data_IF_034860701239
#
_entry.id   IF_034860701239
#
_cell.length_a   1.000
_cell.length_b   1.000
_cell.length_c   1.000
_cell.angle_alpha   90.00
_cell.angle_beta   90.00
_cell.angle_gamma   90.00
#
_symmetry.space_group_name_H-M   'P 1'
#
loop_
_entity.id
_entity.type
_entity.pdbx_description
1 polymer ?
#
# COMPACT_ATOMS: atom_id res chain seq x y z
N UNK A 1 -13.64 61.57 -4.73
CA UNK A 1 -13.59 60.64 -5.76
C UNK A 1 -13.60 59.23 -5.52
N UNK A 2 -14.95 58.68 -5.49
CA UNK A 2 -14.95 57.38 -6.37
C UNK A 2 -14.13 56.52 -6.47
N UNK A 3 -14.59 55.51 -5.27
CA UNK A 3 -14.85 54.27 -5.55
C UNK A 3 -15.11 52.90 -6.37
N UNK A 4 -14.66 52.16 -6.47
CA UNK A 4 -15.29 51.13 -7.23
C UNK A 4 -14.13 50.32 -8.19
N UNK A 5 -14.17 48.99 -8.06
CA UNK A 5 -14.56 48.04 -9.10
C UNK A 5 -13.64 46.71 -8.75
N UNK A 6 -14.33 45.37 -8.36
CA UNK A 6 -15.60 44.91 -8.44
C UNK A 6 -16.00 44.33 -9.65
N UNK A 7 -14.74 43.50 -10.48
CA UNK A 7 -15.75 43.08 -11.62
C UNK A 7 -16.50 41.22 -11.10
N UNK A 8 -17.53 41.00 -11.05
CA UNK A 8 -18.25 40.21 -10.69
C UNK A 8 -18.07 39.26 -12.21
N UNK A 9 -18.10 37.92 -11.92
CA UNK A 9 -19.91 37.27 -11.52
C UNK A 9 -21.04 37.34 -12.97
N UNK A 10 -21.16 36.82 -13.37
CA UNK A 10 -22.43 36.35 -14.34
C UNK A 10 -22.27 36.58 -15.60
N UNK A 11 -21.95 36.25 -16.60
CA UNK A 11 -22.56 36.18 -18.23
C UNK A 11 -21.85 34.71 -19.32
N UNK A 12 -22.54 33.75 -19.33
CA UNK A 12 -23.52 33.15 -20.39
C UNK A 12 -24.11 31.51 -20.08
N UNK A 13 -25.61 31.29 -19.75
CA UNK A 13 -25.99 30.55 -20.54
C UNK A 13 -27.09 30.97 -21.57
N UNK A 14 -27.32 30.51 -22.87
CA UNK A 14 -28.74 29.93 -22.87
C UNK A 14 -28.42 28.24 -23.86
N UNK A 15 -29.65 27.52 -24.44
CA UNK A 15 -30.87 27.64 -23.98
C UNK A 15 -31.34 25.85 -24.10
N UNK A 16 -32.51 25.46 -24.10
CA UNK A 16 -33.08 24.58 -24.22
C UNK A 16 -33.87 24.23 -25.72
N UNK A 17 -33.69 23.24 -26.14
CA UNK A 17 -35.08 22.76 -27.22
C UNK A 17 -35.03 21.47 -27.04
N UNK A 18 -36.13 20.85 -26.65
CA UNK A 18 -36.97 20.73 -27.48
C UNK A 18 -37.75 19.79 -28.24
N UNK A 19 -38.42 18.26 -28.35
CA UNK A 19 -38.58 17.29 -29.01
C UNK A 19 -39.65 17.23 -30.05
N UNK A 20 -39.42 16.66 -31.16
CA UNK A 20 -40.50 16.58 -32.39
C UNK A 20 -40.15 15.44 -32.65
N UNK A 21 -41.42 14.54 -32.62
CA UNK A 21 -41.69 13.49 -33.32
C UNK A 21 -41.53 13.02 -34.52
N UNK A 22 -40.57 12.12 -35.42
CA UNK A 22 -40.97 12.01 -36.54
C UNK A 22 -40.76 10.33 -36.74
N UNK A 23 -41.46 9.51 -37.78
CA UNK A 23 -41.49 7.98 -38.51
C UNK A 23 -39.77 7.85 -38.42
N UNK A 24 -39.49 6.85 -37.37
CA UNK A 24 -38.23 6.00 -38.10
C UNK A 24 -38.79 5.50 -39.19
N UNK A 25 -37.32 5.84 -39.90
CA UNK A 25 -37.23 5.06 -41.34
C UNK A 25 -36.82 3.77 -41.58
N UNK A 26 -37.37 2.71 -42.58
CA UNK A 26 -37.15 1.80 -42.40
C UNK A 26 -35.28 1.20 -42.50
N UNK A 27 -34.91 1.89 -42.98
CA UNK A 27 -32.84 2.23 -42.95
C UNK A 27 -32.59 2.37 -41.14
N UNK A 28 -33.20 3.00 -40.56
CA UNK A 28 -32.72 3.46 -39.20
C UNK A 28 -33.28 2.12 -38.25
N UNK A 29 -34.28 0.98 -38.67
CA UNK A 29 -34.73 -0.16 -38.01
C UNK A 29 -33.47 -1.20 -38.62
N UNK A 30 -33.11 -1.09 -39.71
CA UNK A 30 -31.96 -1.77 -40.25
C UNK A 30 -30.63 -2.15 -39.78
N UNK A 31 -30.16 -0.36 -39.09
CA UNK A 31 -29.17 -0.06 -38.51
C UNK A 31 -29.18 -0.74 -36.77
N UNK A 32 -30.48 -0.13 -36.24
CA UNK A 32 -30.44 -0.11 -35.09
C UNK A 32 -30.83 -2.31 -34.86
N UNK A 33 -31.18 -3.04 -35.82
CA UNK A 33 -30.47 -4.61 -35.55
C UNK A 33 -29.25 -4.96 -36.09
N UNK A 34 -28.86 -4.10 -36.74
CA UNK A 34 -27.42 -4.32 -37.13
C UNK A 34 -26.38 -4.27 -35.62
N UNK A 35 -26.72 -2.69 -34.96
CA UNK A 35 -26.17 -2.43 -33.82
C UNK A 35 -26.95 -3.79 -32.67
N UNK A 36 -28.07 -4.46 -32.41
CA UNK A 36 -28.12 -5.08 -31.62
C UNK A 36 -27.61 -6.61 -32.04
N UNK A 37 -27.43 -6.91 -33.06
CA UNK A 37 -26.58 -8.21 -33.73
C UNK A 37 -25.32 -8.18 -32.82
N UNK A 38 -24.80 -7.03 -32.52
CA UNK A 38 -23.34 -6.44 -32.08
C UNK A 38 -23.41 -6.41 -30.62
N UNK A 39 -24.27 -6.47 -29.97
CA UNK A 39 -24.55 -6.04 -28.77
C UNK A 39 -24.97 -7.32 -27.57
N UNK A 40 -24.83 -8.47 -28.23
CA UNK A 40 -24.70 -9.39 -27.51
C UNK A 40 -23.58 -9.30 -27.34
N UNK A 41 -22.89 -9.27 -25.51
CA UNK A 41 -21.82 -9.46 -25.47
C UNK A 41 -21.17 -11.00 -25.11
N UNK A 42 -20.43 -11.16 -26.28
CA UNK A 42 -19.39 -12.65 -26.74
C UNK A 42 -18.83 -12.57 -25.37
N UNK A 43 -19.63 -13.21 -24.39
CA UNK A 43 -18.91 -13.57 -23.10
C UNK A 43 -17.84 -14.18 -23.56
N UNK A 44 -16.64 -13.50 -23.96
CA UNK A 44 -15.50 -14.33 -24.27
C UNK A 44 -14.94 -15.30 -22.77
N UNK A 45 -15.44 -16.05 -22.65
CA UNK A 45 -15.09 -16.97 -21.57
C UNK A 45 -13.61 -16.98 -21.14
N UNK A 46 -13.30 -15.73 -20.02
CA UNK A 46 -12.48 -15.40 -19.28
C UNK A 46 -11.35 -16.52 -19.19
N UNK A 47 -10.65 -17.18 -19.84
CA UNK A 47 -9.53 -18.04 -20.48
C UNK A 47 -8.59 -18.35 -19.11
N UNK A 48 -8.38 -19.22 -18.38
CA UNK A 48 -7.78 -19.56 -17.15
C UNK A 48 -6.76 -20.47 -17.55
N UNK A 49 -5.49 -20.23 -17.00
CA UNK A 49 -4.58 -20.87 -17.23
C UNK A 49 -3.73 -21.86 -15.36
N UNK A 50 -3.72 -22.70 -15.63
CA UNK A 50 -3.33 -23.66 -14.19
C UNK A 50 -2.11 -24.33 -14.30
N UNK A 51 -0.95 -23.93 -14.07
CA UNK A 51 0.33 -24.64 -13.88
C UNK A 51 0.45 -24.71 -12.42
N UNK A 52 1.76 -25.79 -12.23
CA UNK A 52 1.96 -26.69 -11.15
C UNK A 52 3.87 -26.08 -11.07
N UNK A 53 4.06 -25.31 -10.33
CA UNK A 53 5.84 -25.23 -10.19
C UNK A 53 6.31 -26.02 -9.19
N UNK A 54 7.44 -27.04 -9.09
CA UNK A 54 7.92 -27.68 -8.08
C UNK A 54 9.18 -26.47 -7.88
N UNK A 55 9.54 -26.12 -6.28
CA UNK A 55 10.78 -25.42 -6.33
C UNK A 55 11.73 -26.28 -5.39
N UNK A 56 13.15 -25.79 -5.36
CA UNK A 56 13.91 -25.91 -4.48
C UNK A 56 14.71 -24.71 -4.25
N UNK A 57 15.10 -24.36 -3.27
CA UNK A 57 15.83 -23.45 -2.26
C UNK A 57 16.58 -24.04 -1.72
N UNK A 58 18.04 -22.81 -2.31
CA UNK A 58 18.88 -23.26 -1.40
C UNK A 58 19.58 -22.15 -0.82
N UNK A 59 20.13 -21.70 0.78
CA UNK A 59 20.82 -20.79 0.93
C UNK A 59 21.85 -21.27 1.68
N UNK A 60 23.09 -20.07 1.11
CA UNK A 60 24.60 -20.61 1.17
C UNK A 60 24.96 -19.39 1.81
N UNK A 61 25.36 -20.00 3.53
CA UNK A 61 26.26 -18.34 4.37
C UNK A 61 27.42 -18.02 3.32
N UNK A 62 28.04 -17.03 3.46
CA UNK A 62 29.24 -16.20 2.39
C UNK A 62 30.66 -16.30 3.51
N UNK A 63 29.95 -16.24 5.22
CA UNK A 63 31.29 -15.70 5.97
C UNK A 63 32.08 -16.91 5.97
N UNK A 64 32.43 -18.04 5.02
CA UNK A 64 33.54 -19.15 5.01
C UNK A 64 33.89 -19.20 3.83
N UNK A 65 34.78 -18.53 3.18
CA UNK A 65 34.98 -18.46 1.97
C UNK A 65 36.99 -18.18 2.79
N UNK A 66 37.08 -18.83 3.87
CA UNK A 66 38.36 -19.10 4.31
C UNK A 66 38.00 -20.31 4.95
N UNK A 67 39.08 -21.28 4.77
CA UNK A 67 39.06 -22.84 4.56
C UNK A 67 38.50 -23.60 6.05
N UNK A 68 37.70 -24.79 5.46
CA UNK A 68 37.93 -25.83 6.69
C UNK A 68 36.26 -25.91 7.22
N UNK A 69 35.91 -25.18 7.92
CA UNK A 69 34.12 -25.76 8.29
C UNK A 69 33.11 -25.88 7.41
N UNK A 70 32.39 -27.06 7.23
CA UNK A 70 31.27 -27.65 6.64
C UNK A 70 30.02 -26.65 6.80
N UNK A 71 30.18 -25.86 5.62
CA UNK A 71 28.49 -25.07 5.40
C UNK A 71 27.82 -25.67 5.51
N UNK A 72 26.53 -25.54 6.38
CA UNK A 72 25.23 -25.72 6.29
C UNK A 72 24.48 -25.56 5.55
N UNK A 73 24.30 -25.95 4.42
CA UNK A 73 23.14 -25.80 3.64
C UNK A 73 21.63 -25.99 3.91
N UNK A 74 21.23 -24.70 4.09
CA UNK A 74 19.45 -24.99 3.84
C UNK A 74 18.93 -25.12 2.76
N UNK A 75 18.29 -26.43 2.74
CA UNK A 75 17.53 -26.42 1.68
C UNK A 75 15.80 -26.69 1.84
N UNK A 76 14.86 -26.06 1.24
CA UNK A 76 13.54 -25.92 0.93
C UNK A 76 12.97 -26.41 0.06
N UNK A 77 12.24 -27.16 -0.17
CA UNK A 77 11.52 -28.10 -1.32
C UNK A 77 9.74 -27.62 -1.08
N UNK A 78 9.29 -27.84 -1.90
CA UNK A 78 7.67 -28.03 -2.14
C UNK A 78 6.98 -27.54 -3.27
N UNK A 79 6.07 -27.13 -3.32
CA UNK A 79 5.82 -27.43 -4.88
C UNK A 79 4.58 -26.07 -4.46
N UNK A 80 3.77 -25.73 -5.81
CA UNK A 80 3.02 -24.40 -5.47
C UNK A 80 1.74 -24.73 -6.72
N UNK A 81 0.78 -24.31 -7.03
CA UNK A 81 -0.34 -24.39 -8.10
C UNK A 81 -0.55 -22.75 -8.09
N UNK A 82 -0.14 -22.05 -9.77
CA UNK A 82 -0.40 -21.16 -10.29
C UNK A 82 -2.07 -21.02 -11.08
N UNK A 83 -2.82 -20.26 -10.23
CA UNK A 83 -3.83 -19.90 -11.43
C UNK A 83 -3.96 -18.33 -12.17
N UNK A 84 -3.91 -18.69 -13.44
CA UNK A 84 -4.12 -17.14 -14.10
C UNK A 84 -5.37 -16.69 -14.68
N UNK A 85 -5.84 -15.38 -14.25
CA UNK A 85 -7.37 -15.12 -15.07
C UNK A 85 -6.96 -13.62 -15.36
N UNK A 86 -7.90 -13.03 -16.32
CA UNK A 86 -7.25 -11.81 -16.52
C UNK A 86 -7.56 -10.61 -15.50
N UNK A 87 -6.09 -10.19 -14.69
CA UNK A 87 -6.61 -9.45 -13.72
C UNK A 87 -6.27 -10.11 -12.37
N UNK A 88 -6.09 -11.27 -12.74
CA UNK A 88 -6.06 -11.99 -11.22
C UNK A 88 -4.65 -13.15 -11.18
N UNK A 89 -3.99 -13.50 -10.48
CA UNK A 89 -3.25 -14.21 -10.15
C UNK A 89 -3.68 -15.19 -8.79
N UNK A 90 -4.13 -16.08 -8.73
CA UNK A 90 -3.60 -16.66 -7.59
C UNK A 90 -2.48 -18.16 -7.27
N UNK A 91 -1.95 -17.81 -6.19
CA UNK A 91 -0.67 -18.89 -6.22
C UNK A 91 -0.62 -19.61 -4.45
N UNK A 92 -1.11 -20.70 -4.78
CA UNK A 92 -1.93 -21.51 -3.43
C UNK A 92 -0.28 -22.81 -3.26
N UNK A 93 -0.08 -22.53 -2.42
CA UNK A 93 1.11 -23.70 -1.40
C UNK A 93 0.35 -24.39 -0.50
N UNK A 94 0.13 -25.78 -0.62
CA UNK A 94 -1.00 -26.08 0.48
C UNK A 94 -2.45 -25.42 0.85
N UNK A 95 -1.85 -25.07 2.33
CA UNK A 95 -3.56 -24.38 2.76
C UNK A 95 -3.18 -22.88 2.35
N UNK A 96 -2.23 -22.60 1.94
CA UNK A 96 -2.06 -21.27 2.02
C UNK A 96 -2.40 -21.17 0.80
N UNK A 97 -2.58 -19.21 0.03
CA UNK A 97 -3.06 -18.65 -1.25
C UNK A 97 -3.03 -17.60 -0.57
N UNK A 98 -2.02 -17.03 -1.97
CA UNK A 98 -1.93 -15.44 -2.53
C UNK A 98 -2.57 -15.35 -3.78
N UNK A 99 -3.47 -14.16 -3.43
CA UNK A 99 -4.18 -13.92 -4.20
C UNK A 99 -4.41 -12.35 -4.82
N UNK A 100 -3.72 -12.30 -5.98
CA UNK A 100 -3.62 -10.60 -6.42
C UNK A 100 -4.37 -10.02 -7.52
N UNK A 101 -5.07 -9.32 -6.89
CA UNK A 101 -6.10 -9.09 -7.47
C UNK A 101 -5.95 -7.34 -8.01
N UNK A 102 -6.08 -7.38 -9.58
CA UNK A 102 -5.09 -5.51 -10.01
C UNK A 102 -6.57 -5.03 -10.41
N UNK A 103 -7.51 -5.29 -10.57
CA UNK A 103 -8.61 -4.71 -10.62
C UNK A 103 -9.25 -3.88 -9.63
N UNK A 104 -9.26 -4.62 -7.72
CA UNK A 104 -9.36 -4.17 -6.98
C UNK A 104 -7.45 -3.08 -6.23
N UNK A 105 -6.62 -3.56 -7.02
CA UNK A 105 -4.97 -3.54 -6.44
C UNK A 105 -5.42 -3.81 -5.13
N UNK A 106 -5.39 -4.76 -5.20
CA UNK A 106 -5.26 -5.95 -3.82
C UNK A 106 -4.90 -6.92 -3.56
N UNK A 107 -4.18 -7.16 -2.72
CA UNK A 107 -3.77 -8.63 -2.36
C UNK A 107 -4.28 -9.40 -1.22
N UNK A 108 -5.06 -10.87 -1.42
CA UNK A 108 -4.96 -11.57 0.04
C UNK A 108 -3.93 -12.13 0.06
N UNK A 109 -4.10 -12.71 1.83
CA UNK A 109 -3.15 -13.98 1.81
C UNK A 109 -4.24 -14.74 2.87
N UNK A 110 -5.07 -16.12 2.45
CA UNK A 110 -5.71 -16.40 2.65
C UNK A 110 -4.94 -18.24 3.51
N UNK A 111 -5.66 -18.25 4.57
CA UNK A 111 -5.48 -19.67 5.42
C UNK A 111 -7.16 -20.70 5.61
N UNK A 112 -6.71 -21.30 4.27
CA UNK A 112 -7.98 -22.35 3.87
C UNK A 112 -8.19 -22.93 5.76
N UNK A 113 -7.44 -23.66 6.27
CA UNK A 113 -7.19 -24.38 7.29
C UNK A 113 -8.24 -23.61 8.17
N UNK A 114 -7.86 -22.53 8.71
CA UNK A 114 -8.49 -21.40 9.82
C UNK A 114 -9.77 -20.61 9.17
N UNK A 115 -9.92 -20.59 7.63
CA UNK A 115 -10.93 -20.16 6.93
C UNK A 115 -10.81 -18.78 6.95
N UNK A 116 -9.53 -18.09 7.06
CA UNK A 116 -9.44 -16.23 7.37
C UNK A 116 -8.36 -15.70 6.47
N UNK A 117 -8.74 -14.80 5.90
CA UNK A 117 -7.83 -13.84 4.93
C UNK A 117 -7.47 -12.40 5.49
N UNK A 118 -6.41 -12.21 5.36
CA UNK A 118 -5.79 -10.62 5.23
C UNK A 118 -5.80 -10.11 3.81
N UNK A 119 -6.13 -8.71 3.58
CA UNK A 119 -6.19 -7.96 2.58
C UNK A 119 -5.34 -6.71 2.59
N UNK A 120 -4.53 -6.90 2.09
CA UNK A 120 -3.78 -5.43 1.71
C UNK A 120 -3.70 -4.44 0.65
N UNK A 121 -3.52 -3.88 0.25
CA UNK A 121 -3.50 -2.59 -0.97
C UNK A 121 -2.23 -3.25 -2.08
N UNK A 122 -2.87 -3.40 -2.66
CA UNK A 122 -1.49 -3.58 -3.86
C UNK A 122 -0.28 -3.14 -4.09
N UNK A 123 -0.36 -1.27 -3.89
CA UNK A 123 0.82 -0.76 -3.81
C UNK A 123 1.71 -0.99 -2.24
N UNK A 124 1.36 -1.97 -1.62
CA UNK A 124 2.10 -2.24 -0.18
C UNK A 124 4.12 -2.89 -0.98
N UNK A 125 3.27 -3.61 -1.87
CA UNK A 125 4.70 -4.39 -2.35
C UNK A 125 5.45 -3.77 -3.00
N UNK A 126 5.52 -2.91 -4.38
CA UNK A 126 6.65 -1.74 -4.85
C UNK A 126 7.04 -0.66 -3.53
N UNK A 127 5.81 -0.04 -2.83
CA UNK A 127 6.43 0.80 -1.69
C UNK A 127 7.41 -0.02 -1.32
N UNK A 128 7.41 -0.87 -0.54
CA UNK A 128 8.23 -1.79 0.23
C UNK A 128 9.51 -1.67 -0.38
N UNK A 129 9.51 -2.11 -1.56
CA UNK A 129 10.96 -2.39 -2.49
C UNK A 129 11.07 -1.01 -3.00
N UNK A 130 11.28 0.23 -2.80
CA UNK A 130 11.07 1.37 -3.32
C UNK A 130 11.77 2.00 -2.12
N UNK A 131 11.16 1.87 -1.03
CA UNK A 131 11.57 2.04 0.53
C UNK A 131 13.26 1.49 1.59
N UNK A 132 12.57 0.63 0.63
CA UNK A 132 13.94 -0.96 1.05
C UNK A 132 15.13 -0.69 0.34
N UNK A 133 15.10 -0.10 -0.76
CA UNK A 133 15.69 -0.29 -1.74
C UNK A 133 16.76 0.85 -1.78
N UNK A 134 15.89 2.31 -1.60
CA UNK A 134 16.67 3.39 -1.01
C UNK A 134 17.45 3.25 0.72
N UNK A 135 16.81 3.02 1.26
CA UNK A 135 17.27 2.74 2.55
C UNK A 135 18.43 2.22 2.17
N UNK A 136 18.81 0.46 1.47
CA UNK A 136 20.45 -0.24 1.53
C UNK A 136 21.30 0.55 0.89
N UNK A 137 20.87 1.86 0.04
CA UNK A 137 21.74 2.47 -0.87
C UNK A 137 22.48 3.30 0.37
N UNK A 138 21.33 4.16 1.18
CA UNK A 138 21.60 5.16 2.04
C UNK A 138 22.64 4.26 3.39
N UNK A 139 22.56 3.21 3.62
CA UNK A 139 22.89 2.66 4.47
C UNK A 139 24.55 1.83 4.12
N UNK A 140 24.89 1.67 2.58
CA UNK A 140 25.34 1.39 2.18
C UNK A 140 26.57 2.50 1.97
N UNK A 141 26.20 3.49 1.67
CA UNK A 141 27.19 4.74 1.71
C UNK A 141 27.24 5.19 3.50
N UNK A 142 26.80 5.01 4.39
CA UNK A 142 27.02 5.24 5.47
C UNK A 142 28.34 4.14 6.10
N UNK A 143 28.18 3.04 6.10
CA UNK A 143 29.36 1.87 6.17
C UNK A 143 30.58 2.22 5.47
N UNK A 144 30.64 2.48 4.35
CA UNK A 144 31.99 2.38 3.37
C UNK A 144 32.22 4.25 3.96
N UNK A 145 31.38 4.89 3.81
CA UNK A 145 32.28 6.56 5.01
C UNK A 145 32.93 5.83 6.20
N UNK A 146 32.62 4.71 7.38
CA UNK A 146 32.90 4.62 8.00
C UNK A 146 34.02 3.13 8.23
N UNK A 147 34.15 3.23 6.51
CA UNK A 147 35.43 2.02 6.98
C UNK A 147 35.41 0.71 6.84
N UNK A 148 33.89 0.17 7.37
CA UNK A 148 33.35 -0.88 6.64
C UNK A 148 32.75 -1.52 5.47
N UNK A 149 33.74 -2.40 4.95
CA UNK A 149 33.31 -2.92 3.94
C UNK A 149 31.56 -3.81 4.11
N UNK A 150 30.85 -2.81 3.92
CA UNK A 150 29.75 -3.23 4.04
C UNK A 150 29.67 -4.23 2.37
N UNK A 151 28.85 -5.32 2.42
CA UNK A 151 28.29 -6.47 1.84
C UNK A 151 28.19 -5.58 0.58
N UNK A 152 28.94 -5.13 -0.54
CA UNK A 152 28.27 -4.51 -1.93
C UNK A 152 27.34 -4.92 -2.65
N UNK A 153 25.79 -4.44 -2.24
CA UNK A 153 25.11 -4.64 -2.83
C UNK A 153 25.01 -3.77 -3.93
N UNK A 154 25.84 -4.03 -4.52
CA UNK A 154 26.12 -3.22 -6.12
C UNK A 154 24.50 -3.53 -7.12
N UNK A 155 24.72 -2.65 -7.74
CA UNK A 155 23.19 -1.93 -8.68
C UNK A 155 22.43 -2.98 -9.20
N UNK A 156 23.23 -4.29 -9.49
CA UNK A 156 22.20 -5.41 -10.37
C UNK A 156 21.92 -6.25 -9.15
N UNK A 157 22.83 -6.28 -7.57
CA UNK A 157 21.99 -7.15 -6.62
C UNK A 157 20.71 -6.51 -6.07
N UNK A 158 20.40 -5.26 -5.99
CA UNK A 158 19.60 -4.15 -5.40
C UNK A 158 18.25 -4.57 -6.49
N UNK A 159 18.64 -4.49 -7.79
CA UNK A 159 17.55 -4.74 -8.85
C UNK A 159 16.77 -5.64 -8.83
N UNK A 160 18.21 -7.24 -8.54
CA UNK A 160 17.21 -8.42 -8.57
C UNK A 160 16.04 -8.88 -7.51
N UNK A 161 16.66 -7.70 -6.44
CA UNK A 161 15.87 -8.08 -5.35
C UNK A 161 14.12 -7.24 -5.43
N UNK A 162 14.83 -5.93 -5.21
CA UNK A 162 13.62 -4.97 -5.53
C UNK A 162 13.29 -4.03 -6.72
N UNK A 163 13.53 -4.91 -8.22
CA UNK A 163 13.34 -4.71 -9.51
C UNK A 163 14.33 -3.45 -9.77
N UNK A 164 14.16 -3.13 -10.97
CA UNK A 164 15.21 -2.47 -11.74
C UNK A 164 14.54 -1.52 -13.16
N UNK A 165 15.74 -0.87 -13.81
CA UNK A 165 14.73 0.10 -14.69
C UNK A 165 15.57 -0.92 -15.78
N UNK A 166 14.54 -1.54 -16.85
CA UNK A 166 14.85 -2.15 -17.83
C UNK A 166 15.48 -1.64 -18.80
N UNK A 167 15.50 -0.12 -19.04
CA UNK A 167 16.37 0.85 -19.77
C UNK A 167 18.01 0.77 -19.37
N UNK A 168 18.27 0.69 -17.83
CA UNK A 168 19.18 1.45 -17.05
C UNK A 168 20.28 0.57 -17.01
N UNK A 169 21.62 1.31 -16.48
CA UNK A 169 22.83 0.47 -16.98
C UNK A 169 23.15 -0.69 -16.94
N UNK A 170 22.38 -1.51 -15.87
CA UNK A 170 22.70 -2.74 -15.25
C UNK A 170 22.22 -3.80 -16.49
N UNK A 171 21.04 -3.29 -17.27
CA UNK A 171 20.58 -4.15 -17.94
C UNK A 171 21.09 -4.18 -19.28
N UNK A 172 21.62 -3.25 -19.73
CA UNK A 172 22.48 -3.05 -21.04
C UNK A 172 23.45 -3.81 -21.34
N UNK A 173 23.67 -3.95 -19.99
CA UNK A 173 25.16 -5.60 -19.59
C UNK A 173 24.54 -6.78 -19.00
N UNK A 174 23.55 -7.18 -19.58
CA UNK A 174 22.96 -8.53 -19.31
C UNK A 174 22.79 -8.95 -20.75
N UNK A 175 23.71 -9.83 -21.28
CA UNK A 175 24.22 -10.68 -21.97
C UNK A 175 22.83 -12.00 -22.50
N UNK A 176 22.71 -12.18 -23.00
CA UNK A 176 22.25 -13.71 -23.53
C UNK A 176 23.35 -14.71 -24.27
N UNK A 177 23.22 -15.70 -24.03
CA UNK A 177 24.36 -16.65 -24.48
C UNK A 177 23.41 -18.21 -24.45
N UNK A 178 22.47 -17.88 -25.24
CA UNK A 178 21.40 -19.45 -25.56
C UNK A 178 22.30 -20.54 -26.74
N UNK A 179 22.24 -21.39 -25.56
CA UNK A 179 22.78 -22.89 -26.29
C UNK A 179 22.00 -24.25 -26.52
N UNK A 180 21.14 -24.49 -27.34
CA UNK A 180 20.18 -25.33 -27.92
C UNK A 180 18.70 -25.25 -26.79
N UNK A 181 18.23 -25.74 -25.89
CA UNK A 181 16.79 -25.63 -25.33
C UNK A 181 17.40 -25.14 -24.10
N UNK A 182 18.64 -24.55 -23.31
CA UNK A 182 19.09 -23.57 -22.44
C UNK A 182 19.08 -22.42 -22.94
N UNK A 183 18.77 -21.66 -22.10
CA UNK A 183 19.13 -20.26 -22.70
C UNK A 183 19.32 -19.96 -21.01
N UNK A 184 20.83 -18.91 -21.28
CA UNK A 184 21.35 -18.46 -20.60
C UNK A 184 22.13 -16.86 -20.09
N UNK A 185 21.20 -16.39 -18.85
CA UNK A 185 22.09 -14.95 -19.07
C UNK A 185 23.12 -14.33 -18.12
N UNK A 186 23.82 -13.42 -18.40
CA UNK A 186 25.17 -13.32 -17.51
C UNK A 186 25.40 -11.74 -17.67
N UNK A 187 25.83 -11.57 -16.69
CA UNK A 187 25.91 -10.15 -15.76
C UNK A 187 27.96 -10.00 -15.24
N UNK A 188 28.59 -9.41 -16.22
CA UNK A 188 29.75 -9.46 -15.70
C UNK A 188 30.55 -10.77 -15.97
N UNK A 189 30.35 -11.48 -16.48
CA UNK A 189 30.84 -12.84 -16.97
C UNK A 189 30.09 -13.83 -16.32
N UNK A 190 29.05 -13.44 -14.98
CA UNK A 190 28.68 -14.81 -13.92
C UNK A 190 27.35 -15.00 -14.48
N UNK A 191 27.03 -16.19 -15.08
CA UNK A 191 25.72 -16.62 -15.05
C UNK A 191 24.87 -16.34 -13.71
N UNK A 192 23.97 -15.51 -14.19
CA UNK A 192 22.91 -15.09 -13.16
C UNK A 192 21.37 -15.54 -13.46
N UNK A 193 21.19 -16.40 -13.97
CA UNK A 193 20.06 -17.02 -14.59
C UNK A 193 20.16 -17.77 -15.95
N UNK A 194 19.23 -18.83 -15.85
CA UNK A 194 19.24 -19.94 -16.47
C UNK A 194 18.09 -20.33 -16.61
N UNK A 195 17.31 -20.68 -17.88
CA UNK A 195 15.92 -21.54 -18.20
C UNK A 195 15.49 -22.03 -19.32
N UNK A 196 14.44 -22.67 -19.55
CA UNK A 196 14.34 -23.47 -20.24
C UNK A 196 12.72 -22.72 -20.66
N UNK A 197 11.98 -22.88 -22.02
CA UNK A 197 11.10 -22.88 -22.32
C UNK A 197 10.01 -23.93 -21.97
N UNK A 198 8.92 -24.22 -21.94
CA UNK A 198 7.91 -25.17 -22.09
C UNK A 198 7.11 -25.17 -23.34
N UNK A 199 6.36 -26.22 -23.62
CA UNK A 199 5.67 -26.39 -24.74
C UNK A 199 4.25 -25.90 -24.70
N UNK A 200 4.03 -25.59 -23.28
CA UNK A 200 2.82 -24.76 -22.98
C UNK A 200 3.03 -23.12 -23.50
N UNK A 201 2.14 -22.97 -24.59
CA UNK A 201 1.61 -21.33 -24.87
C UNK A 201 1.29 -20.53 -23.98
N UNK A 202 1.23 -19.50 -23.57
CA UNK A 202 0.36 -18.15 -22.84
C UNK A 202 -0.71 -18.08 -23.51
N UNK A 203 -2.14 -18.30 -22.92
CA UNK A 203 -2.95 -17.48 -24.34
C UNK A 203 -2.81 -15.64 -23.68
N UNK A 204 -2.95 -15.26 -25.42
CA UNK A 204 -2.77 -13.66 -25.79
C UNK A 204 -3.19 -13.11 -24.49
N UNK A 205 -4.47 -13.23 -24.08
CA UNK A 205 -5.19 -12.46 -23.01
C UNK A 205 -4.52 -12.69 -21.47
N UNK A 206 -3.58 -13.39 -21.61
CA UNK A 206 -3.13 -13.68 -20.18
C UNK A 206 -1.49 -13.37 -20.18
N UNK A 207 -0.91 -13.00 -21.44
CA UNK A 207 0.13 -12.98 -21.38
C UNK A 207 0.95 -11.60 -20.59
N UNK A 208 0.13 -10.61 -20.34
CA UNK A 208 0.90 -9.28 -18.70
C UNK A 208 0.56 -9.79 -17.85
N UNK A 209 -0.46 -10.93 -17.41
CA UNK A 209 -0.51 -11.43 -16.19
C UNK A 209 0.65 -12.18 -15.76
N UNK A 210 0.80 -13.13 -16.32
CA UNK A 210 2.04 -14.04 -16.36
C UNK A 210 2.99 -12.88 -15.82
N UNK A 211 3.38 -11.77 -16.72
CA UNK A 211 4.60 -10.61 -16.94
C UNK A 211 4.41 -10.65 -15.17
N UNK A 212 3.23 -9.99 -14.68
CA UNK A 212 3.02 -10.08 -12.96
C UNK A 212 3.51 -10.74 -12.60
N UNK A 213 2.69 -12.14 -12.73
CA UNK A 213 3.25 -13.26 -12.04
C UNK A 213 4.76 -13.57 -11.41
N UNK A 214 5.43 -13.52 -12.68
CA UNK A 214 7.20 -13.44 -12.84
C UNK A 214 7.60 -12.22 -11.62
N UNK A 215 7.14 -10.94 -11.84
CA UNK A 215 7.37 -9.89 -11.40
C UNK A 215 7.22 -9.50 -9.88
N UNK A 216 5.71 -10.70 -9.49
CA UNK A 216 5.62 -10.26 -7.85
C UNK A 216 6.17 -11.49 -6.99
N UNK A 217 6.08 -12.62 -7.70
CA UNK A 217 6.64 -13.79 -7.06
C UNK A 217 8.16 -14.54 -7.06
N UNK A 218 8.99 -14.00 -8.20
CA UNK A 218 9.95 -14.00 -8.29
C UNK A 218 10.83 -12.74 -7.84
N UNK A 219 11.82 -12.79 -7.10
CA UNK A 219 13.05 -11.45 -7.23
C UNK A 219 14.28 -11.54 -8.28
N UNK A 220 13.51 -11.40 -9.23
CA UNK A 220 14.44 -11.41 -10.60
C UNK A 220 14.45 -10.28 -10.96
N UNK A 221 15.54 -9.79 -11.88
CA UNK A 221 15.73 -8.46 -12.96
C UNK A 221 14.59 -8.76 -14.39
N UNK A 222 13.83 -7.17 -14.08
CA UNK A 222 12.80 -6.78 -15.50
C UNK A 222 13.46 -7.39 -16.89
N UNK A 223 14.62 -7.57 -16.91
CA UNK A 223 14.99 -7.99 -18.40
C UNK A 223 14.94 -9.86 -18.12
N UNK A 224 15.04 -10.62 -17.18
CA UNK A 224 15.05 -11.72 -16.84
C UNK A 224 13.47 -12.07 -17.08
N UNK A 225 12.51 -11.17 -16.46
CA UNK A 225 10.96 -11.39 -17.06
C UNK A 225 10.68 -11.05 -18.52
N UNK A 226 11.53 -10.37 -19.16
CA UNK A 226 11.00 -9.85 -20.61
C UNK A 226 11.57 -11.38 -21.35
N UNK A 227 12.66 -11.82 -20.98
CA UNK A 227 13.20 -13.13 -21.41
C UNK A 227 12.48 -14.34 -21.30
N UNK A 228 11.79 -14.26 -19.67
CA UNK A 228 10.98 -15.48 -20.25
C UNK A 228 9.94 -15.19 -20.81
N UNK A 229 9.20 -14.13 -21.04
CA UNK A 229 7.76 -13.83 -21.91
C UNK A 229 7.88 -13.71 -23.17
N UNK A 230 8.97 -13.18 -23.74
CA UNK A 230 9.37 -12.96 -25.18
C UNK A 230 8.55 -13.89 -26.48
N UNK A 231 9.00 -15.38 -26.20
CA UNK A 231 8.08 -15.89 -26.87
C UNK A 231 6.83 -16.80 -26.68
N UNK A 232 6.48 -16.33 -25.31
CA UNK A 232 4.85 -16.15 -25.54
C UNK A 232 4.77 -18.23 -24.65
N UNK A 233 5.63 -18.63 -24.01
CA UNK A 233 5.66 -19.42 -22.92
C UNK A 233 5.72 -19.85 -21.89
N UNK A 234 5.14 -20.13 -20.79
CA UNK A 234 5.53 -20.75 -19.83
C UNK A 234 6.75 -21.33 -19.59
N UNK A 235 7.53 -21.15 -18.16
CA UNK A 235 8.78 -21.78 -18.65
C UNK A 235 8.88 -22.91 -18.25
N UNK A 236 9.20 -24.11 -19.01
CA UNK A 236 9.43 -25.45 -18.16
C UNK A 236 10.71 -25.07 -16.90
N UNK A 237 11.80 -25.14 -16.95
CA UNK A 237 12.34 -24.81 -15.80
C UNK A 237 13.64 -23.15 -15.66
N UNK A 238 13.57 -22.64 -14.72
CA UNK A 238 14.05 -21.31 -14.01
C UNK A 238 14.74 -21.49 -13.05
N UNK A 239 16.43 -21.42 -12.96
CA UNK A 239 17.35 -21.01 -12.35
C UNK A 239 18.44 -19.37 -12.34
N UNK A 240 17.72 -19.03 -10.95
CA UNK A 240 18.83 -18.08 -10.63
C UNK A 240 19.37 -17.98 -9.28
N UNK A 241 20.00 -16.44 -9.08
CA UNK A 241 20.86 -16.46 -7.58
C UNK A 241 20.30 -15.23 -7.19
N UNK A 242 20.28 -15.10 -6.22
CA UNK A 242 20.18 -13.58 -5.44
C UNK A 242 20.86 -13.26 -4.17
N UNK A 243 20.74 -12.34 -3.63
CA UNK A 243 21.13 -12.04 -2.37
C UNK A 243 20.23 -11.33 -1.22
N UNK A 244 18.88 -12.13 -1.57
CA UNK A 244 17.80 -11.79 -0.54
C UNK A 244 18.03 -11.24 0.75
N UNK A 245 18.79 -12.66 1.76
CA UNK A 245 18.95 -12.04 2.67
C UNK A 245 20.28 -11.91 3.03
N UNK A 246 20.71 -10.87 3.55
CA UNK A 246 22.79 -11.06 4.09
C UNK A 246 22.71 -11.80 5.38
N UNK A 247 23.89 -12.68 5.46
CA UNK A 247 24.81 -12.81 4.42
C UNK A 247 24.50 -14.09 3.72
N UNK A 248 23.62 -14.08 3.14
CA UNK A 248 23.29 -15.56 1.96
C UNK A 248 23.45 -15.32 1.10
N UNK A 249 23.60 -15.93 -0.10
CA UNK A 249 23.24 -16.26 -1.41
C UNK A 249 22.29 -17.02 -1.54
N UNK A 250 21.14 -16.79 -2.31
CA UNK A 250 19.88 -17.60 -2.84
C UNK A 250 19.97 -18.77 -3.81
N UNK A 251 20.49 -19.87 -3.88
CA UNK A 251 20.37 -20.60 -5.32
C UNK A 251 18.44 -21.08 -5.39
N UNK A 252 17.65 -20.44 -6.27
CA UNK A 252 17.06 -20.86 -6.29
C UNK A 252 16.73 -21.79 -8.12
N UNK A 253 15.51 -22.68 -7.43
CA UNK A 253 14.94 -23.71 -8.78
C UNK A 253 13.79 -23.95 -8.62
N UNK A 254 12.94 -23.57 -10.18
CA UNK A 254 12.09 -23.88 -10.57
C UNK A 254 11.76 -24.85 -11.74
N UNK A 255 10.56 -25.56 -11.73
CA UNK A 255 10.29 -26.61 -12.57
C UNK A 255 8.84 -26.70 -12.74
N UNK A 256 8.78 -26.71 -13.90
CA UNK A 256 7.33 -27.00 -14.43
C UNK A 256 7.16 -28.61 -14.13
N UNK A 257 6.39 -28.93 -13.88
CA UNK A 257 5.50 -29.90 -13.19
C UNK A 257 4.03 -30.95 -14.03
N UNK A 258 3.08 -29.51 -14.58
CA UNK A 258 1.52 -29.65 -14.86
C UNK A 258 1.44 -28.48 -15.09
N UNK A 259 1.15 -28.57 -16.27
CA UNK A 259 0.22 -27.27 -16.71
C UNK A 259 -1.47 -27.67 -17.80
N UNK A 260 -2.66 -26.57 -17.39
CA UNK A 260 -3.81 -27.18 -18.39
C UNK A 260 -4.82 -25.89 -18.79
N UNK A 261 -4.95 -25.48 -19.26
CA UNK A 261 -5.71 -24.73 -20.26
C UNK A 261 -7.32 -24.66 -19.58
N UNK A 262 -7.51 -24.23 -18.78
CA UNK A 262 -9.06 -24.29 -18.95
C UNK A 262 -10.15 -23.33 -19.26
N UNK A 263 -11.24 -23.47 -19.73
CA UNK A 263 -12.58 -22.34 -20.22
C UNK A 263 -13.04 -21.40 -19.41
N UNK A 264 -12.94 -22.23 -18.10
CA UNK A 264 -13.75 -21.48 -16.59
C UNK A 264 -12.30 -22.10 -15.94
N UNK A 265 -13.19 -21.22 -14.55
CA UNK A 265 -12.80 -20.75 -13.52
C UNK A 265 -12.99 -19.52 -12.56
N UNK A 266 -12.69 -19.52 -11.49
CA UNK A 266 -13.26 -18.27 -10.97
C UNK A 266 -12.34 -18.19 -9.54
N UNK A 267 -11.01 -17.80 -9.69
CA UNK A 267 -10.68 -17.38 -8.26
C UNK A 267 -11.32 -16.01 -7.64
N UNK A 268 -11.81 -16.63 -5.95
CA UNK A 268 -12.48 -16.45 -5.45
C UNK A 268 -12.04 -16.86 -3.96
N UNK A 269 -12.14 -16.02 -2.89
CA UNK A 269 -12.40 -16.31 -1.57
C UNK A 269 -13.78 -16.82 -0.64
N UNK A 270 -13.76 -17.81 -0.48
CA UNK A 270 -14.98 -18.44 -0.02
C UNK A 270 -15.95 -17.28 0.86
N UNK A 271 -16.96 -16.84 0.62
CA UNK A 271 -17.62 -16.08 1.46
C UNK A 271 -17.76 -16.41 3.06
N UNK A 272 -17.69 -17.80 3.36
CA UNK A 272 -17.65 -17.92 5.15
C UNK A 272 -16.29 -17.42 5.46
N UNK A 273 -15.45 -17.52 5.21
CA UNK A 273 -14.34 -16.69 5.46
C UNK A 273 -14.07 -15.60 6.09
N UNK A 274 -13.44 -15.73 7.03
CA UNK A 274 -13.13 -14.41 8.13
C UNK A 274 -12.08 -13.36 7.54
N UNK A 275 -12.14 -12.30 7.40
CA UNK A 275 -11.27 -10.82 6.74
C UNK A 275 -10.98 -10.65 8.42
N UNK A 276 -9.33 -10.41 8.32
CA UNK A 276 -8.33 -10.02 8.68
C UNK A 276 -8.10 -8.50 8.60
N UNK A 277 -8.38 -7.04 8.70
CA UNK A 277 -7.71 -6.16 8.23
C UNK A 277 -6.30 -5.87 8.09
N UNK A 278 -5.92 -6.03 8.99
CA UNK A 278 -4.35 -6.07 9.28
C UNK A 278 -3.95 -7.05 10.37
N UNK A 279 -2.44 -6.89 9.70
CA UNK A 279 -1.69 -8.56 10.83
C UNK A 279 -1.62 -8.14 12.59
N UNK A 280 -1.19 -6.50 12.55
CA UNK A 280 -1.27 -6.07 13.72
C UNK A 280 -2.69 -6.37 14.32
N UNK A 281 -2.91 -7.51 15.50
CA UNK A 281 -4.77 -7.95 16.07
C UNK A 281 -4.95 -6.69 16.96
N UNK A 282 -4.42 -5.40 17.65
CA UNK A 282 -4.91 -4.61 18.03
C UNK A 282 -5.59 -3.30 16.91
N UNK A 283 -4.54 -2.87 16.12
CA UNK A 283 -5.29 -2.26 14.48
C UNK A 283 -6.56 -3.03 13.67
N UNK A 284 -6.01 -4.32 13.75
CA UNK A 284 -7.75 -5.32 13.55
C UNK A 284 -8.75 -5.01 13.87
N UNK A 285 -8.93 -5.59 15.39
CA UNK A 285 -9.84 -4.95 16.23
C UNK A 285 -10.50 -3.96 16.22
N UNK A 286 -9.75 -2.88 16.08
CA UNK A 286 -10.14 -1.29 16.41
C UNK A 286 -10.81 -1.15 15.34
N UNK A 287 -10.14 -1.34 14.07
CA UNK A 287 -11.07 -1.77 12.36
C UNK A 287 -11.81 -1.95 12.48
N UNK A 288 -12.60 -3.23 12.97
CA UNK A 288 -13.92 -3.70 13.77
C UNK A 288 -14.76 -3.01 13.95
N UNK A 289 -14.77 -2.34 15.09
CA UNK A 289 -15.26 -1.14 15.88
C UNK A 289 -15.77 -0.16 15.16
N UNK A 290 -15.00 0.52 13.88
CA UNK A 290 -15.65 2.01 13.05
C UNK A 290 -16.35 1.30 12.49
N UNK A 291 -17.55 0.43 12.96
CA UNK A 291 -18.61 -0.01 11.97
C UNK A 291 -19.79 0.63 12.45
N UNK A 292 -19.93 1.22 13.87
CA UNK A 292 -21.28 0.91 14.75
C UNK A 292 -22.07 2.53 14.28
N UNK A 293 -21.65 3.39 14.48
CA UNK A 293 -21.62 5.26 14.53
C UNK A 293 -20.91 6.05 14.61
N UNK A 294 -20.82 6.64 13.35
CA UNK A 294 -20.43 8.16 13.36
C UNK A 294 -20.96 9.65 14.16
N UNK A 295 -19.97 10.47 14.99
CA UNK A 295 -20.60 11.98 15.20
C UNK A 295 -20.45 12.67 14.23
N UNK A 296 -22.09 13.15 14.02
CA UNK A 296 -21.74 14.16 13.19
C UNK A 296 -21.32 15.74 13.39
N UNK A 297 -21.20 16.64 12.66
CA UNK A 297 -20.44 17.81 12.55
C UNK A 297 -21.05 18.95 13.42
N UNK A 298 -22.56 18.25 13.17
CA UNK A 298 -23.82 19.17 14.35
C UNK A 298 -23.90 18.79 15.72
N UNK A 299 -23.39 17.72 16.30
CA UNK A 299 -23.00 17.06 17.83
C UNK A 299 -21.84 17.76 18.09
N UNK A 300 -20.89 17.69 17.46
CA UNK A 300 -19.55 18.78 18.12
C UNK A 300 -19.65 20.27 18.16
N UNK A 301 -20.56 21.13 17.53
CA UNK A 301 -20.79 22.28 17.16
C UNK A 301 -21.76 22.57 18.86
N UNK A 302 -22.82 21.59 19.01
CA UNK A 302 -23.40 21.60 19.90
C UNK A 302 -22.96 21.35 21.63
N UNK A 303 -22.25 19.99 21.58
CA UNK A 303 -21.22 19.89 22.45
C UNK A 303 -19.91 20.51 23.13
N UNK A 304 -19.58 21.59 21.97
CA UNK A 304 -18.64 22.88 22.53
C UNK A 304 -19.72 24.00 23.18
N UNK A 305 -20.37 23.95 22.58
CA UNK A 305 -21.47 25.35 23.35
C UNK A 305 -22.00 24.48 25.00
N UNK A 306 -22.19 22.98 25.03
CA UNK A 306 -22.31 22.92 26.30
C UNK A 306 -21.23 22.80 27.31
N UNK A 307 -20.46 22.76 26.79
CA UNK A 307 -18.80 22.31 27.67
C UNK A 307 -18.43 23.92 27.76
N UNK A 308 -18.90 25.04 26.60
CA UNK A 308 -18.32 26.29 26.97
C UNK A 308 -18.97 26.96 28.05
N UNK A 309 -20.69 26.42 28.29
CA UNK A 309 -21.73 27.46 28.82
C UNK A 309 -21.27 26.26 30.72
N UNK A 310 -20.83 25.24 30.76
CA UNK A 310 -20.06 24.52 31.50
C UNK A 310 -19.02 25.36 32.43
N UNK A 311 -17.81 26.19 31.30
CA UNK A 311 -16.62 26.49 31.80
C UNK A 311 -15.50 25.43 31.57
N UNK A 312 -15.75 24.48 30.98
CA UNK A 312 -15.04 23.82 30.94
C UNK A 312 -14.56 23.89 29.33
N UNK A 313 -13.44 24.89 29.30
CA UNK A 313 -12.79 25.09 28.52
C UNK A 313 -11.70 24.15 27.31
N UNK A 314 -10.76 23.50 28.68
CA UNK A 314 -9.90 22.26 27.80
C UNK A 314 -10.64 21.45 27.01
N UNK A 315 -11.55 21.31 27.66
CA UNK A 315 -12.69 19.75 26.95
C UNK A 315 -13.28 20.74 25.39
N UNK A 316 -13.91 21.51 26.06
CA UNK A 316 -14.00 21.88 24.30
C UNK A 316 -13.47 22.10 23.64
N UNK A 317 -11.71 22.37 23.74
CA UNK A 317 -10.80 22.58 22.60
C UNK A 317 -10.19 21.39 22.03
N UNK A 318 -10.33 20.21 23.12
CA UNK A 318 -10.03 19.05 22.40
C UNK A 318 -11.37 18.26 21.94
N UNK A 319 -12.34 19.00 22.43
CA UNK A 319 -13.61 17.94 21.48
C UNK A 319 -13.19 18.83 19.88
N UNK A 320 -12.93 20.18 19.17
CA UNK A 320 -12.71 20.70 18.85
C UNK A 320 -11.05 19.35 18.14
N UNK A 321 -10.05 19.88 18.56
CA UNK A 321 -9.05 18.70 17.90
C UNK A 321 -9.74 17.52 17.46
N UNK A 322 -10.84 16.81 18.30
CA UNK A 322 -11.32 15.18 18.32
C UNK A 322 -12.08 15.52 16.62
N UNK A 323 -12.76 16.45 16.18
CA UNK A 323 -13.38 16.79 15.24
C UNK A 323 -12.62 17.36 14.10
N UNK A 324 -11.93 17.97 14.40
CA UNK A 324 -10.58 18.40 13.38
C UNK A 324 -10.04 16.79 12.88
N UNK A 325 -9.68 16.05 13.56
CA UNK A 325 -8.93 15.18 13.42
C UNK A 325 -9.65 13.82 12.73
N UNK A 326 -10.92 13.63 13.15
CA UNK A 326 -12.58 13.32 12.42
C UNK A 326 -12.80 13.50 11.15
N UNK A 327 -13.41 14.37 11.19
CA UNK A 327 -13.70 15.05 9.75
C UNK A 327 -12.68 16.05 8.72
N UNK A 328 -11.48 16.31 9.37
CA UNK A 328 -10.25 16.91 8.41
C UNK A 328 -11.03 18.39 8.32
N UNK A 329 -12.13 19.29 9.04
CA UNK A 329 -12.13 20.13 8.76
C UNK A 329 -13.56 20.47 8.18
N UNK A 330 -13.96 19.37 7.58
CA UNK A 330 -15.62 19.16 6.86
C UNK A 330 -16.32 19.91 7.86
N UNK A 331 -17.53 20.71 6.49
CA UNK A 331 -18.49 21.45 6.93
C UNK A 331 -17.97 22.68 8.34
N UNK A 332 -17.03 23.08 8.16
CA UNK A 332 -15.95 23.90 9.44
C UNK A 332 -16.97 25.04 9.82
N UNK A 333 -17.95 25.24 8.90
CA UNK A 333 -18.54 26.68 8.97
C UNK A 333 -20.00 26.25 10.22
N UNK A 334 -19.80 25.27 9.90
CA UNK A 334 -21.04 25.15 11.56
C UNK A 334 -20.37 25.05 12.49
N UNK A 335 -18.91 24.93 13.00
CA UNK A 335 -18.73 24.65 14.17
C UNK A 335 -17.75 26.00 14.22
N UNK A 336 -17.85 26.53 13.21
CA UNK A 336 -16.38 27.98 13.24
C UNK A 336 -17.01 28.69 14.44
N UNK A 337 -18.32 29.12 14.73
CA UNK A 337 -18.54 30.25 15.66
C UNK A 337 -18.28 29.76 17.27
N UNK A 338 -18.77 28.54 17.11
CA UNK A 338 -18.10 27.97 18.68
C UNK A 338 -16.65 27.83 18.70
N UNK A 339 -15.82 27.74 17.36
CA UNK A 339 -14.14 27.67 17.42
C UNK A 339 -13.57 29.15 18.05
N UNK A 340 -14.27 30.14 16.72
CA UNK A 340 -13.90 31.54 17.36
C UNK A 340 -13.81 31.92 18.68
N UNK A 341 -15.20 31.64 19.59
CA UNK A 341 -15.54 31.71 21.02
C UNK A 341 -14.39 31.37 21.59
N UNK A 342 -14.40 30.03 21.75
CA UNK A 342 -13.66 29.23 22.69
C UNK A 342 -12.29 29.91 22.26
N UNK A 343 -11.27 30.40 21.27
CA UNK A 343 -10.16 30.66 21.14
C UNK A 343 -9.67 32.09 21.72
N UNK A 344 -10.92 32.87 21.47
CA UNK A 344 -11.00 34.44 21.73
C UNK A 344 -11.13 34.77 22.79
N UNK A 345 -11.83 33.99 23.64
CA UNK A 345 -12.90 34.66 24.88
C UNK A 345 -12.45 33.67 26.17
N UNK A 346 -11.76 32.29 26.11
CA UNK A 346 -11.50 31.68 26.67
C UNK A 346 -10.15 32.02 28.02
N UNK A 347 -10.55 32.22 29.29
CA UNK A 347 -9.65 33.04 29.76
C UNK A 347 -8.54 32.13 30.49
N UNK A 348 -6.83 32.84 30.06
CA UNK A 348 -6.04 32.46 30.44
C UNK A 348 -5.63 31.18 31.04
N UNK A 349 -5.93 31.07 32.58
CA UNK A 349 -6.02 29.87 32.92
C UNK A 349 -6.91 28.49 32.71
N UNK A 350 -7.29 28.89 31.75
CA UNK A 350 -7.88 27.75 30.76
C UNK A 350 -6.90 26.55 30.32
N UNK A 351 -5.54 26.88 29.87
CA UNK A 351 -4.23 26.33 30.09
C UNK A 351 -4.66 26.31 28.00
N UNK A 352 -5.84 26.82 27.44
CA UNK A 352 -5.83 26.24 26.09
C UNK A 352 -4.80 26.89 24.92
N UNK A 353 -4.43 28.05 25.48
CA UNK A 353 -3.05 29.00 24.35
C UNK A 353 -1.83 27.83 24.77
N UNK A 354 -1.57 27.97 25.58
CA UNK A 354 -0.43 27.23 25.74
C UNK A 354 -0.48 25.67 24.96
N UNK A 355 -1.63 24.93 25.30
CA UNK A 355 -1.89 24.11 24.49
C UNK A 355 -1.73 23.91 23.38
N UNK A 356 -2.51 24.50 22.83
CA UNK A 356 -2.45 25.25 21.38
C UNK A 356 -1.10 25.87 20.49
N UNK A 357 -0.34 26.40 21.28
CA UNK A 357 0.93 26.40 21.35
C UNK A 357 1.79 25.29 21.31
N UNK A 358 1.74 24.75 21.77
CA UNK A 358 2.42 23.13 22.36
C UNK A 358 2.16 22.07 21.09
N UNK A 359 0.86 22.22 20.10
CA UNK A 359 0.58 21.03 19.74
C UNK A 359 0.51 21.93 18.17
N UNK A 360 1.00 23.21 17.46
CA UNK A 360 0.69 23.95 16.63
C UNK A 360 2.06 24.37 16.14
N UNK A 361 2.99 24.45 17.06
CA UNK A 361 4.26 24.59 17.04
C UNK A 361 5.14 23.39 16.27
N UNK A 362 5.50 23.58 15.22
CA UNK A 362 6.31 22.39 15.20
C UNK A 362 7.64 22.27 15.74
N UNK A 363 8.59 21.86 16.84
CA UNK A 363 9.45 22.34 17.66
C UNK A 363 10.75 22.09 17.05
N UNK A 364 11.66 22.81 16.68
CA UNK A 364 12.79 22.36 15.91
C UNK A 364 14.14 21.94 16.52
N UNK A 365 13.80 21.66 17.89
CA UNK A 365 14.82 20.59 18.67
C UNK A 365 14.00 20.21 19.62
N UNK A 366 15.05 18.94 20.36
CA UNK A 366 14.73 17.93 21.11
C UNK A 366 14.47 18.43 22.97
N UNK A 367 14.87 19.68 23.15
CA UNK A 367 14.57 20.53 24.43
C UNK A 367 12.92 20.78 24.08
N UNK A 368 12.56 21.77 23.14
CA UNK A 368 10.98 22.25 22.43
C UNK A 368 10.41 20.93 22.57
N UNK A 369 10.51 19.91 22.35
CA UNK A 369 9.67 18.46 21.91
C UNK A 369 9.55 18.17 23.38
N UNK A 370 10.33 18.28 23.89
CA UNK A 370 10.17 17.58 25.66
C UNK A 370 9.41 18.14 26.18
N UNK A 371 9.37 19.87 26.36
CA UNK A 371 8.54 20.80 26.57
C UNK A 371 7.15 20.73 26.08
N UNK A 372 6.80 20.21 24.69
CA UNK A 372 5.63 20.34 24.35
C UNK A 372 5.11 18.89 24.96
N UNK A 373 5.85 17.79 25.31
CA UNK A 373 5.08 16.85 25.51
C UNK A 373 4.83 17.26 27.07
N UNK A 374 5.58 17.90 27.61
CA UNK A 374 4.98 18.21 29.60
C UNK A 374 3.32 18.74 29.30
N UNK A 375 3.74 19.83 28.63
CA UNK A 375 2.59 20.73 28.30
C UNK A 375 0.92 19.94 28.01
N UNK A 376 1.23 18.62 27.21
CA UNK A 376 0.34 18.26 26.62
C UNK A 376 0.06 17.30 27.64
N UNK A 377 0.74 16.39 28.58
CA UNK A 377 0.61 15.32 29.22
C UNK A 377 -0.10 15.78 30.34
N UNK A 378 0.08 17.43 30.88
CA UNK A 378 -0.32 18.28 31.88
C UNK A 378 -1.90 18.25 31.36
N UNK A 379 -2.16 18.57 30.26
CA UNK A 379 -3.68 19.07 29.42
C UNK A 379 -4.20 17.92 29.42
N UNK A 380 -3.60 16.71 29.40
CA UNK A 380 -4.43 15.14 29.28
C UNK A 380 -4.44 14.94 30.76
N UNK A 381 -3.78 14.66 32.00
CA UNK A 381 -4.45 14.66 32.90
C UNK A 381 -5.19 15.89 33.95
N UNK A 382 -5.58 16.77 33.15
CA UNK A 382 -6.95 17.70 33.47
C UNK A 382 -8.11 17.05 33.09
N UNK A 383 -8.37 16.73 31.68
CA UNK A 383 -9.11 16.52 30.90
C UNK A 383 -9.86 14.74 31.07
N UNK A 384 -11.39 14.84 31.44
CA UNK A 384 -11.53 13.81 31.89
C UNK A 384 -12.20 12.61 30.99
N UNK A 385 -12.54 13.44 29.77
CA UNK A 385 -13.81 12.79 28.89
C UNK A 385 -12.58 12.62 27.27
N UNK A 386 -12.01 13.20 27.07
CA UNK A 386 -11.51 14.03 25.59
C UNK A 386 -10.13 13.91 25.41
N UNK A 387 -9.29 13.69 26.66
CA UNK A 387 -7.80 13.43 27.00
C UNK A 387 -6.95 12.75 25.74
N UNK A 388 -7.98 11.71 25.58
CA UNK A 388 -7.74 10.42 24.99
C UNK A 388 -6.87 11.00 23.59
N UNK A 389 -7.48 11.80 22.88
CA UNK A 389 -6.47 12.52 21.16
C UNK A 389 -5.36 13.52 21.41
N UNK A 390 -5.24 13.96 22.73
CA UNK A 390 -4.05 14.28 23.43
C UNK A 390 -2.85 12.85 22.65
N UNK A 391 -2.96 11.70 22.74
CA UNK A 391 -2.02 10.90 22.55
C UNK A 391 -1.32 11.07 21.16
N UNK A 392 -2.61 11.63 20.01
CA UNK A 392 -1.89 11.47 18.77
C UNK A 392 -1.06 12.48 18.36
N UNK A 393 -0.88 13.47 19.48
CA UNK A 393 0.27 14.41 19.24
C UNK A 393 1.55 14.09 20.26
N UNK A 394 0.93 13.76 20.95
CA UNK A 394 2.34 12.75 21.88
C UNK A 394 2.98 11.94 20.81
N UNK A 395 2.11 11.07 19.70
CA UNK A 395 2.69 10.13 18.88
C UNK A 395 3.80 10.79 18.12
N UNK A 396 2.96 11.76 17.88
CA UNK A 396 3.72 12.66 16.72
C UNK A 396 5.53 13.13 17.54
N UNK A 397 5.75 13.28 18.56
CA UNK A 397 6.47 14.43 19.26
C UNK A 397 7.17 12.95 19.80
N UNK A 398 7.01 11.94 20.21
CA UNK A 398 7.48 10.86 20.47
C UNK A 398 8.69 9.86 18.91
N UNK A 399 7.42 9.97 18.26
CA UNK A 399 8.32 9.19 16.99
C UNK A 399 9.41 10.73 16.47
N UNK A 400 9.38 11.84 16.38
CA UNK A 400 10.00 12.67 16.32
C UNK A 400 11.47 12.44 17.13
N UNK A 401 11.82 11.98 18.12
CA UNK A 401 12.97 11.43 18.93
C UNK A 401 12.98 10.34 19.12
N UNK A 402 12.34 9.26 17.73
CA UNK A 402 13.01 8.24 17.34
C UNK A 402 12.10 6.77 18.49
N UNK A 403 10.83 7.25 19.09
CA UNK A 403 10.10 6.37 19.81
C UNK A 403 9.06 6.13 19.35
N UNK A 404 9.41 5.10 18.02
CA UNK A 404 8.02 4.98 17.12
C UNK A 404 7.30 3.78 17.83
N UNK A 405 7.83 2.86 19.03
CA UNK A 405 7.07 2.19 19.13
C UNK A 405 5.78 2.88 20.33
N UNK A 406 6.57 3.60 21.28
CA UNK A 406 5.57 4.24 22.13
C UNK A 406 4.41 5.24 20.89
N UNK A 407 4.78 5.72 20.08
CA UNK A 407 4.41 6.66 18.93
C UNK A 407 3.11 5.47 18.41
N UNK A 408 3.27 4.41 17.86
CA UNK A 408 2.25 3.52 17.66
C UNK A 408 1.32 3.40 18.72
N UNK A 409 1.64 2.77 20.02
CA UNK A 409 1.23 2.61 21.23
C UNK A 409 0.48 3.56 21.25
N UNK A 410 0.39 4.94 21.64
CA UNK A 410 -0.31 5.86 21.78
C UNK A 410 -1.57 6.44 20.83
N UNK A 411 -0.94 6.36 19.67
CA UNK A 411 -2.02 6.01 18.02
C UNK A 411 -2.85 4.98 18.61
N UNK A 412 -2.69 4.55 18.41
CA UNK A 412 -3.90 2.55 18.80
C UNK A 412 -4.59 2.94 19.83
N UNK A 413 -3.97 3.79 21.25
CA UNK A 413 -4.68 4.02 22.70
C UNK A 413 -5.85 5.21 22.35
N UNK A 414 -5.77 6.19 21.57
CA UNK A 414 -6.40 6.89 21.25
C UNK A 414 -7.89 6.25 19.86
N UNK A 415 -7.67 5.38 19.31
CA UNK A 415 -8.48 5.07 18.52
C UNK A 415 -9.11 3.77 19.08
N UNK A 416 -8.73 3.22 20.10
CA UNK A 416 -9.37 2.47 21.19
C UNK A 416 -10.80 2.91 21.66
N UNK A 417 -10.34 4.63 21.87
CA UNK A 417 -11.42 5.40 22.48
C UNK A 417 -11.93 5.95 21.72
N UNK A 418 -11.94 6.09 20.20
CA UNK A 418 -12.95 6.40 18.92
C UNK A 418 -11.72 6.12 18.35
N UNK A 419 -12.80 5.21 17.31
CA UNK A 419 -12.02 4.34 15.94
C UNK A 419 -12.55 5.11 14.71
N UNK A 420 -13.20 6.10 15.03
CA UNK A 420 -13.42 7.10 13.99
C UNK A 420 -12.54 8.56 13.50
N UNK A 421 -11.25 8.56 14.10
CA UNK A 421 -10.45 9.77 14.04
C UNK A 421 -9.38 9.30 13.04
N UNK A 422 -10.24 10.11 11.99
CA UNK A 422 -9.37 9.82 10.56
C UNK A 422 -8.20 10.18 10.10
N UNK A 423 -7.33 11.00 11.05
CA UNK A 423 -6.51 11.49 10.69
C UNK A 423 -5.43 10.93 12.17
N UNK A 424 -5.74 10.07 12.37
CA UNK A 424 -5.31 9.17 13.37
C UNK A 424 -4.54 8.16 12.31
N UNK A 425 -5.30 7.43 11.63
CA UNK A 425 -4.97 6.21 10.42
C UNK A 425 -4.12 6.51 9.52
N UNK A 426 -4.13 8.28 9.07
CA UNK A 426 -2.85 8.70 8.18
C UNK A 426 -1.41 8.67 9.05
N UNK A 427 -1.32 9.17 10.58
CA UNK A 427 -0.57 8.73 11.25
C UNK A 427 0.15 7.58 11.59
N UNK A 428 -0.96 6.62 12.42
CA UNK A 428 -0.17 5.42 12.12
C UNK A 428 0.56 4.72 11.15
N UNK A 429 -0.47 4.57 9.95
CA UNK A 429 0.24 3.94 8.28
C UNK A 429 1.72 4.96 8.26
N UNK A 430 1.85 6.39 8.71
CA UNK A 430 3.13 6.60 8.72
C UNK A 430 4.29 5.86 9.80
N UNK A 431 4.06 5.80 10.56
CA UNK A 431 4.71 5.10 11.92
C UNK A 431 5.23 4.10 11.26
N UNK A 432 3.55 3.25 10.89
CA UNK A 432 4.08 1.88 10.09
C UNK A 432 5.07 1.65 8.79
N UNK A 433 4.70 2.36 8.26
CA UNK A 433 5.40 2.29 7.19
C UNK A 433 7.26 3.04 7.47
N UNK A 434 7.23 3.99 7.92
CA UNK A 434 8.80 4.20 8.77
C UNK A 434 9.79 3.06 9.19
N UNK A 435 8.79 2.16 10.00
CA UNK A 435 8.89 0.99 10.67
C UNK A 435 9.14 -0.33 9.58
N UNK A 436 8.67 -0.41 8.48
CA UNK A 436 9.03 -1.54 7.73
C UNK A 436 8.11 -2.18 7.09
N UNK A 437 6.11 -1.89 8.52
CA UNK A 437 5.76 -2.54 8.65
C UNK A 437 4.07 -2.28 7.54
N UNK A 438 4.23 -2.49 6.72
CA UNK A 438 3.97 -2.06 4.98
C UNK A 438 2.49 -3.04 5.04
N UNK A 439 2.33 -4.17 5.38
CA UNK A 439 0.57 -4.50 5.03
C UNK A 439 -0.42 -3.63 6.28
N UNK A 440 0.43 -3.23 7.46
CA UNK A 440 -0.14 -2.15 8.77
C UNK A 440 -0.46 -0.94 8.28
N UNK A 441 0.69 -0.10 7.54
CA UNK A 441 0.35 0.60 6.91
C UNK A 441 -0.24 1.37 5.89
N UNK A 442 -0.46 0.20 5.13
CA UNK A 442 -1.71 -0.17 4.26
C UNK A 442 -3.22 -0.30 4.75
N UNK A 443 -3.28 -1.32 5.70
CA UNK A 443 -4.58 -1.36 6.48
C UNK A 443 -4.51 0.14 6.98
N UNK A 444 -4.07 1.14 7.81
CA UNK A 444 -4.13 2.48 8.22
C UNK A 444 -4.83 2.56 7.44
N UNK A 445 -4.28 3.21 5.93
CA UNK A 445 -4.61 4.03 4.90
C UNK A 445 -5.35 3.96 4.06
N UNK A 446 -6.15 2.62 3.99
CA UNK A 446 -7.02 1.88 3.36
C UNK A 446 -8.27 2.46 4.10
N UNK A 447 -8.01 2.42 5.49
CA UNK A 447 -9.29 2.32 6.17
C UNK A 447 -9.73 3.86 6.60
N UNK A 448 -8.20 4.49 6.38
CA UNK A 448 -9.00 6.25 6.52
C UNK A 448 -9.51 6.59 5.05
N UNK A 449 -9.33 6.21 4.18
CA UNK A 449 -10.03 6.43 2.85
C UNK A 449 -11.85 5.74 3.24
N UNK A 450 -11.77 4.67 3.48
CA UNK A 450 -13.20 4.23 3.59
C UNK A 450 -14.03 5.10 4.39
N UNK A 451 -13.84 5.07 5.44
CA UNK A 451 -14.02 5.99 6.58
C UNK A 451 -14.77 7.31 6.59
N UNK A 452 -13.79 7.91 5.84
CA UNK A 452 -13.81 9.66 5.26
C UNK A 452 -13.22 9.67 4.05
N UNK A 453 -13.85 9.55 2.89
CA UNK A 453 -13.21 9.73 1.57
C UNK A 453 -12.85 10.92 1.42
N UNK A 454 -13.93 12.18 2.11
CA UNK A 454 -13.97 12.85 1.74
C UNK A 454 -12.26 13.90 2.56
N UNK A 455 -11.93 13.53 3.50
CA UNK A 455 -11.20 13.48 4.62
C UNK A 455 -9.80 14.50 3.65
N UNK A 456 -9.41 15.71 4.14
CA UNK A 456 -8.39 16.48 3.07
C UNK A 456 -7.01 16.01 3.33
N UNK A 457 -6.97 14.66 4.03
CA UNK A 457 -5.61 14.17 3.48
C UNK A 457 -5.63 12.78 2.84
N UNK A 458 -6.69 12.31 2.20
CA UNK A 458 -7.09 11.05 1.34
C UNK A 458 -6.25 11.64 0.48
N UNK A 459 -6.05 13.12 -0.60
CA UNK A 459 -5.39 13.26 -1.61
C UNK A 459 -3.89 12.66 -1.23
N UNK A 460 -3.16 12.93 -0.16
CA UNK A 460 -1.89 12.90 0.06
C UNK A 460 -1.51 10.99 -0.22
N UNK A 461 -2.41 10.09 -0.15
CA UNK A 461 -2.50 8.53 -0.10
C UNK A 461 -2.83 8.28 -1.82
N UNK A 462 -3.49 8.83 -1.80
CA UNK A 462 -3.64 8.73 -3.68
C UNK A 462 -2.75 9.17 -4.22
N UNK A 463 -1.99 10.74 -4.27
CA UNK A 463 -0.80 10.88 -4.79
C UNK A 463 0.58 9.77 -4.75
N UNK A 464 0.93 9.40 -3.29
CA UNK A 464 1.57 8.48 -3.42
C UNK A 464 0.85 7.14 -3.84
N UNK A 465 -0.01 6.42 -3.94
CA UNK A 465 -0.36 5.67 -5.22
C UNK A 465 -0.19 5.96 -6.30
N UNK A 466 -0.07 7.10 -6.83
CA UNK A 466 0.37 7.57 -8.35
C UNK A 466 1.96 7.93 -8.27
N UNK A 467 1.99 8.15 -7.66
CA UNK A 467 4.02 7.85 -7.57
C UNK A 467 4.53 6.81 -7.89
N UNK A 468 3.76 5.69 -6.92
CA UNK A 468 4.09 4.47 -7.12
C UNK A 468 3.84 4.22 -8.40
N UNK A 469 3.09 4.09 -9.09
CA UNK A 469 2.27 3.58 -10.26
C UNK A 469 3.16 4.14 -11.37
N UNK A 470 3.38 5.50 -11.38
CA UNK A 470 4.30 6.13 -12.41
C UNK A 470 5.76 5.74 -12.07
N UNK A 471 6.52 5.21 -10.83
CA UNK A 471 7.72 4.41 -10.49
C UNK A 471 8.18 3.29 -10.95
N UNK A 472 6.80 2.50 -11.00
CA UNK A 472 6.78 0.95 -11.17
C UNK A 472 5.74 0.28 -12.07
N UNK A 473 5.83 0.81 -13.13
CA UNK A 473 4.76 0.38 -14.31
C UNK A 473 4.72 -1.01 -14.54
N UNK A 474 5.73 -1.76 -14.17
CA UNK A 474 5.58 -3.16 -14.15
C UNK A 474 5.15 -4.30 -13.25
N UNK A 475 5.06 -3.13 -12.44
CA UNK A 475 3.84 -3.78 -11.07
C UNK A 475 2.07 -3.54 -11.36
N UNK A 476 1.91 -2.53 -12.55
CA UNK A 476 0.38 -2.86 -12.88
C UNK A 476 0.09 -2.36 -13.87
N UNK A 477 0.83 -2.67 -14.95
CA UNK A 477 0.42 -2.15 -16.34
C UNK A 477 0.62 -3.46 -17.01
#
# INVERSE_FOLDING_TARGET
MLTGSIDKFMKYWPDIYFISEELMSFKQLLTLTMFIALSIPINAHAQTLEFQINYEIKEHHRDKISQSAKTKIKTKKGQTTITLEPRIISVRSGNYEKIYDFGQNTVASVDHDKQQYTRTSLYAIPAFKDYEKRNRKILSKVMQKAGINALETNQFELEMIFGGDINGSVAKNIESKDAGKIHKLYYKDENIASYELSEQRIPSNLTDIYKKYLTYEYRIHPVIVEKLTDKGFIFHSLKYRNKQEIPYLTENVYMLTASDSKTEGIISIPKNYQENYASDKRLDKIIKLSTIKENSVDYYASQMNTLWDKKKYLEASLLFHEYSIHHGLKDFNKIKPAVQRLFKEAPPESGIKNLTAAITQQPSSKKKIRQAIEIIERAQKQSSSHGYVLNIYLANYYGAIGQNKKAIDLILMALEQNPFLTGAYKDLGDKYFKSYQMPNAWASWDHMQRINPDHQLVPVIQNFEKKIKKRHPEHFQ
#
